data_IF_988637005064
#
_entry.id   IF_988637005064
#
_cell.length_a   1.000
_cell.length_b   1.000
_cell.length_c   1.000
_cell.angle_alpha   90.00
_cell.angle_beta   90.00
_cell.angle_gamma   90.00
#
_symmetry.space_group_name_H-M   'P 1'
#
loop_
_entity.id
_entity.type
_entity.pdbx_description
1 polymer ?
#
# COMPACT_ATOMS: atom_id res chain seq x y z
N UNK A 1 -4.75 -2.42 21.61
CA UNK A 1 -4.69 -1.36 20.74
C UNK A 1 -3.21 -2.43 19.80
N UNK A 2 -3.63 -2.16 18.43
CA UNK A 2 -2.60 -2.73 17.30
C UNK A 2 -2.33 -1.19 16.34
N UNK A 3 -1.10 -1.19 15.99
CA UNK A 3 -0.50 -0.02 15.29
C UNK A 3 -0.12 -0.93 13.94
N UNK A 4 -1.19 -0.49 12.78
CA UNK A 4 -1.27 -0.98 11.40
C UNK A 4 -0.55 -0.08 10.41
N UNK A 5 0.39 -0.31 9.80
CA UNK A 5 1.22 0.06 8.60
C UNK A 5 1.24 -0.67 7.57
N UNK A 6 1.68 -0.06 6.66
CA UNK A 6 1.47 -0.82 5.36
C UNK A 6 3.47 -0.45 4.55
N UNK A 7 4.18 0.56 5.04
CA UNK A 7 5.45 0.61 4.70
C UNK A 7 6.26 0.12 5.43
N UNK A 8 7.68 -0.24 5.47
CA UNK A 8 8.54 -0.34 6.26
C UNK A 8 9.03 0.89 7.03
N UNK A 9 9.20 1.84 6.06
CA UNK A 9 9.48 3.04 6.23
C UNK A 9 8.96 3.95 8.20
N UNK A 10 7.56 3.72 8.00
CA UNK A 10 6.65 4.01 8.76
C UNK A 10 6.70 2.78 9.63
N UNK A 11 6.68 1.46 9.34
CA UNK A 11 7.20 0.27 10.87
C UNK A 11 8.36 0.87 11.68
N UNK A 12 9.40 1.42 11.03
CA UNK A 12 10.47 1.62 11.19
C UNK A 12 10.22 2.84 12.38
N UNK A 13 9.76 3.62 11.84
CA UNK A 13 9.68 4.85 12.42
C UNK A 13 8.49 4.66 13.90
N UNK A 14 7.51 3.83 13.87
CA UNK A 14 6.96 3.54 14.99
C UNK A 14 7.55 2.76 15.77
N UNK A 15 8.22 1.66 15.66
CA UNK A 15 9.69 1.04 16.45
C UNK A 15 10.57 1.91 17.04
N UNK A 16 10.82 2.95 16.52
CA UNK A 16 11.40 3.85 17.11
C UNK A 16 11.18 4.83 17.86
N UNK A 17 9.84 5.27 18.04
CA UNK A 17 8.69 5.72 18.59
C UNK A 17 8.81 5.34 19.54
N UNK A 18 8.35 3.88 19.93
CA UNK A 18 7.97 2.91 21.17
C UNK A 18 9.22 3.09 21.43
N UNK A 19 10.27 2.50 21.30
CA UNK A 19 11.72 2.83 21.90
C UNK A 19 12.09 4.19 22.66
N UNK A 20 11.44 4.97 22.29
CA UNK A 20 11.99 6.44 22.83
C UNK A 20 10.29 6.76 24.03
N UNK A 21 9.82 5.91 24.22
CA UNK A 21 8.32 5.77 25.63
C UNK A 21 7.20 6.33 24.96
N UNK A 22 6.89 6.89 23.44
CA UNK A 22 5.72 6.41 23.16
C UNK A 22 5.03 5.50 23.22
N UNK A 23 3.48 6.15 23.81
CA UNK A 23 2.72 4.65 24.30
C UNK A 23 1.70 4.36 23.12
N UNK A 24 2.54 3.56 22.47
CA UNK A 24 2.35 2.80 21.03
C UNK A 24 2.01 1.15 21.40
N UNK A 25 1.31 0.68 20.80
CA UNK A 25 0.55 -0.41 21.03
C UNK A 25 1.65 -1.86 20.00
N UNK A 26 1.29 -3.01 19.70
CA UNK A 26 1.92 -3.66 18.80
C UNK A 26 2.02 -3.26 17.77
N UNK A 27 3.13 -3.53 16.57
CA UNK A 27 2.99 -2.95 15.27
C UNK A 27 2.54 -4.04 14.34
N UNK A 28 1.73 -4.16 13.53
CA UNK A 28 1.35 -4.77 12.48
C UNK A 28 1.82 -4.43 11.00
N UNK A 29 2.87 -4.74 10.60
CA UNK A 29 2.85 -4.47 8.67
C UNK A 29 2.57 -5.58 7.87
N UNK A 30 1.48 -4.93 7.24
CA UNK A 30 0.99 -5.51 6.02
C UNK A 30 1.85 -5.74 4.72
N UNK A 31 2.19 -6.55 4.04
CA UNK A 31 3.07 -6.80 3.27
C UNK A 31 2.91 -6.57 1.52
N UNK A 32 1.77 -6.86 1.43
CA UNK A 32 1.08 -6.48 -0.35
C UNK A 32 1.05 -4.99 -0.49
N UNK A 33 0.92 -4.79 -1.85
CA UNK A 33 0.59 -3.87 -2.71
C UNK A 33 -0.82 -4.32 -3.54
N UNK A 34 -2.19 -4.24 -3.20
CA UNK A 34 -3.60 -4.86 -3.61
C UNK A 34 -3.51 -3.71 -4.49
N UNK A 35 -3.09 -2.94 -5.22
CA UNK A 35 -3.35 -2.07 -6.65
C UNK A 35 -2.96 -2.79 -7.69
N UNK A 36 -2.57 -3.95 -7.55
CA UNK A 36 -2.07 -5.30 -8.20
C UNK A 36 -2.39 -6.83 -8.05
N UNK A 37 -2.90 -7.25 -9.11
CA UNK A 37 -3.12 -8.78 -9.46
C UNK A 37 -4.69 -9.08 -8.59
N UNK A 38 -4.87 -10.29 -8.67
CA UNK A 38 -6.54 -10.97 -8.39
C UNK A 38 -6.35 -10.76 -7.04
N UNK A 39 -7.96 -10.21 -6.56
CA UNK A 39 -7.87 -10.52 -5.00
C UNK A 39 -9.06 -11.07 -4.68
N UNK A 40 -9.34 -11.73 -5.62
CA UNK A 40 -10.57 -13.09 -4.91
C UNK A 40 -10.15 -14.22 -4.36
N UNK A 41 -9.19 -13.86 -3.92
CA UNK A 41 -8.47 -15.12 -2.64
C UNK A 41 -7.16 -14.61 -1.87
N UNK A 42 -7.33 -14.17 -1.05
CA UNK A 42 -6.41 -13.23 -0.44
C UNK A 42 -5.93 -14.41 1.22
N UNK A 43 -5.91 -15.98 0.31
CA UNK A 43 -4.76 -16.70 0.76
C UNK A 43 -3.34 -16.13 0.49
N UNK A 44 -2.13 -16.31 1.84
CA UNK A 44 -1.31 -15.84 1.38
C UNK A 44 -0.53 -16.33 0.05
N UNK A 45 -0.36 -17.50 0.14
CA UNK A 45 0.58 -18.51 -0.97
C UNK A 45 -0.27 -18.12 -2.14
N UNK A 46 -1.24 -17.75 -2.73
CA UNK A 46 -1.90 -17.61 -4.00
C UNK A 46 -1.56 -15.96 -4.24
N UNK A 47 -2.24 -15.59 -3.05
CA UNK A 47 -1.73 -14.20 -3.07
C UNK A 47 -0.25 -13.82 -4.08
N UNK A 48 1.28 -14.47 -3.44
CA UNK A 48 2.33 -14.42 -3.78
C UNK A 48 2.70 -14.97 -5.38
N UNK A 49 1.64 -16.16 -5.66
CA UNK A 49 1.46 -16.27 -6.70
C UNK A 49 0.88 -15.70 -8.39
N UNK A 50 -0.45 -15.15 -7.83
CA UNK A 50 -0.92 -13.85 -8.74
C UNK A 50 0.51 -12.77 -8.51
N UNK A 51 0.79 -12.47 -7.38
CA UNK A 51 2.05 -11.30 -7.94
C UNK A 51 2.84 -11.72 -9.10
N UNK A 52 3.60 -13.10 -8.52
CA UNK A 52 5.22 -13.31 -9.66
C UNK A 52 4.21 -13.57 -10.91
N UNK A 53 3.32 -13.56 -11.48
CA UNK A 53 2.61 -13.57 -12.41
C UNK A 53 2.79 -12.35 -12.83
N UNK A 54 2.34 -11.18 -12.23
CA UNK A 54 2.96 -10.52 -13.11
C UNK A 54 4.84 -9.76 -13.05
N UNK A 55 5.38 -10.67 -12.64
CA UNK A 55 6.72 -10.30 -12.70
C UNK A 55 7.26 -9.30 -11.32
N UNK A 56 6.34 -9.62 -10.50
CA UNK A 56 6.78 -8.90 -8.85
C UNK A 56 7.16 -9.79 -8.35
N UNK A 57 7.93 -9.89 -7.18
CA UNK A 57 8.71 -10.78 -6.27
C UNK A 57 8.50 -10.49 -5.38
N UNK A 58 7.38 -10.71 -4.54
CA UNK A 58 7.65 -10.61 -2.79
C UNK A 58 8.76 -11.10 -2.22
N UNK A 59 9.03 -10.84 -0.78
CA UNK A 59 10.38 -11.17 -0.08
C UNK A 59 9.88 -12.70 0.38
N UNK A 60 11.05 -13.27 0.90
CA UNK A 60 11.08 -14.96 1.17
C UNK A 60 9.66 -14.88 2.23
N UNK A 61 9.83 -14.15 3.04
CA UNK A 61 8.61 -14.29 4.56
C UNK A 61 7.21 -13.89 4.47
N UNK A 62 6.95 -13.63 3.44
CA UNK A 62 5.57 -12.71 2.69
C UNK A 62 4.65 -13.68 3.09
N UNK A 63 4.83 -15.03 2.92
CA UNK A 63 3.46 -15.50 3.14
C UNK A 63 3.03 -15.41 5.17
N UNK A 64 4.38 -15.39 5.92
CA UNK A 64 4.14 -15.29 7.38
C UNK A 64 3.86 -14.42 7.76
N UNK A 65 4.47 -13.30 7.28
CA UNK A 65 4.28 -11.65 7.49
C UNK A 65 2.77 -11.62 7.30
N UNK A 66 2.04 -11.96 6.17
CA UNK A 66 0.81 -12.01 5.88
C UNK A 66 -0.43 -12.21 6.62
N UNK A 67 0.25 -14.09 7.18
CA UNK A 67 -0.78 -14.38 7.68
C UNK A 67 -0.33 -14.19 9.04
N UNK A 68 0.28 -13.48 9.88
CA UNK A 68 0.47 -12.89 10.93
C UNK A 68 -0.47 -11.57 11.07
N UNK A 69 -0.18 -11.01 9.92
CA UNK A 69 -0.56 -9.70 9.63
C UNK A 69 -2.28 -9.62 9.98
N UNK A 70 -2.89 -11.06 9.48
CA UNK A 70 -4.30 -11.04 8.98
C UNK A 70 -4.59 -11.73 10.50
N UNK A 71 -4.14 -12.57 11.17
CA UNK A 71 -4.38 -13.13 12.84
C UNK A 71 -4.25 -11.61 13.77
N UNK A 72 -3.43 -11.19 13.72
CA UNK A 72 -3.41 -10.24 14.74
C UNK A 72 -4.63 -8.89 14.37
N UNK A 73 -4.99 -8.69 13.21
CA UNK A 73 -5.51 -7.61 13.57
C UNK A 73 -7.16 -8.21 13.41
N UNK A 74 -7.65 -9.50 12.61
CA UNK A 74 -8.90 -10.09 12.97
C UNK A 74 -9.16 -10.29 14.56
N UNK A 75 -8.17 -10.09 15.48
CA UNK A 75 -8.27 -10.33 16.71
C UNK A 75 -8.30 -8.92 17.79
N UNK A 76 -8.00 -7.65 17.16
CA UNK A 76 -7.99 -6.89 17.95
C UNK A 76 -9.30 -5.90 17.72
N UNK A 77 -9.38 -5.42 18.78
CA UNK A 77 -10.27 -4.32 18.73
C UNK A 77 -10.42 -3.44 19.08
N UNK A 78 -8.85 -2.92 19.02
CA UNK A 78 -8.97 -1.37 18.58
C UNK A 78 -7.37 -0.92 17.52
N UNK A 79 -7.70 -0.85 16.24
CA UNK A 79 -7.08 -0.65 15.26
C UNK A 79 -6.91 0.64 15.47
N UNK A 80 -5.25 1.62 15.03
CA UNK A 80 -4.79 3.04 14.35
C UNK A 80 -4.05 2.19 13.50
N UNK A 81 -4.18 3.01 12.04
CA UNK A 81 -3.97 3.19 10.85
C UNK A 81 -3.34 3.87 10.37
N UNK A 82 -1.97 3.88 10.12
CA UNK A 82 -0.70 5.14 9.69
C UNK A 82 -0.62 4.56 7.91
N UNK A 83 -1.11 5.48 7.32
CA UNK A 83 -0.95 5.96 5.73
C UNK A 83 -0.39 7.09 5.82
N UNK A 84 0.20 7.09 4.55
CA UNK A 84 0.55 8.35 3.92
C UNK A 84 0.04 9.03 2.43
N UNK A 85 -1.61 8.08 2.66
CA UNK A 85 -2.59 8.69 1.34
C UNK A 85 -2.02 7.83 0.64
N UNK A 86 -0.89 6.89 -0.07
CA UNK A 86 -0.52 6.17 -0.79
C UNK A 86 -1.33 5.27 -1.63
N UNK A 87 -1.72 5.28 -2.92
CA UNK A 87 -2.90 4.04 -3.05
C UNK A 87 -2.92 2.75 -2.89
N UNK A 88 -1.73 2.16 -2.61
CA UNK A 88 -1.43 0.72 -1.79
C UNK A 88 -1.94 0.58 -0.51
N UNK A 89 -1.96 2.03 0.15
CA UNK A 89 -1.84 1.96 1.78
C UNK A 89 -3.17 2.23 2.20
N UNK A 90 -4.12 3.14 0.86
CA UNK A 90 -5.37 3.23 1.54
C UNK A 90 -6.23 1.71 0.35
N UNK A 91 -5.75 1.07 -0.11
CA UNK A 91 -6.49 0.01 -0.16
C UNK A 91 -5.92 -1.23 0.47
N UNK A 92 -5.14 -1.06 1.32
CA UNK A 92 -4.64 -2.03 2.55
C UNK A 92 -5.52 -1.70 3.39
N UNK A 93 -5.57 -0.55 3.98
CA UNK A 93 -6.64 0.15 4.94
C UNK A 93 -8.17 -0.27 4.44
N UNK A 94 -8.24 -0.56 3.37
CA UNK A 94 -9.79 -0.49 3.30
C UNK A 94 -9.65 -2.63 3.51
N UNK A 95 -8.75 -3.36 2.93
CA UNK A 95 -8.72 -4.84 3.26
C UNK A 95 -8.54 -4.67 4.96
N UNK A 96 -8.24 -4.30 5.50
CA UNK A 96 -7.46 -4.25 7.20
C UNK A 96 -8.87 -3.74 7.60
N UNK A 97 -9.96 -3.02 7.48
CA UNK A 97 -11.48 -2.71 7.84
C UNK A 97 -12.36 -3.90 7.38
N UNK A 98 -11.54 -4.87 6.66
CA UNK A 98 -12.50 -5.99 6.14
C UNK A 98 -12.42 -7.04 7.06
N UNK A 99 -10.91 -7.10 6.88
CA UNK A 99 -10.53 -8.65 7.87
C UNK A 99 -10.97 -8.33 9.91
N UNK A 100 -11.12 -6.92 10.20
CA UNK A 100 -11.35 -6.47 11.29
C UNK A 100 -12.26 -7.07 12.20
N UNK A 101 -13.01 -7.38 13.67
CA UNK A 101 -14.09 -8.02 13.93
C UNK A 101 -14.76 -6.68 13.57
N UNK A 102 -16.14 -6.93 13.69
CA UNK A 102 -17.45 -6.20 13.34
C UNK A 102 -17.25 -4.86 14.43
N UNK A 103 -16.93 -5.11 15.05
CA UNK A 103 -17.26 -4.12 16.42
C UNK A 103 -15.47 -3.53 16.91
N UNK A 104 -14.30 -3.47 16.03
CA UNK A 104 -13.63 -2.72 15.99
C UNK A 104 -13.35 -1.45 16.11
N UNK A 105 -12.79 -0.55 17.17
CA UNK A 105 -12.70 0.60 16.53
C UNK A 105 -11.52 0.91 15.62
N UNK A 106 -11.44 1.40 14.48
CA UNK A 106 -10.81 1.77 13.96
C UNK A 106 -10.76 3.41 13.42
N UNK A 107 -8.95 3.95 13.73
CA UNK A 107 -9.26 5.40 13.80
C UNK A 107 -7.65 5.39 12.48
N UNK A 108 -7.92 6.11 11.56
CA UNK A 108 -6.80 6.49 10.67
C UNK A 108 -5.79 7.49 11.21
N UNK A 109 -4.88 7.69 10.97
CA UNK A 109 -3.44 8.54 10.89
C UNK A 109 -2.46 8.89 9.77
N UNK A 110 -2.97 10.38 9.23
CA UNK A 110 -2.11 10.77 8.50
C UNK A 110 -0.84 10.88 8.71
N UNK A 111 -0.21 10.09 8.07
CA UNK A 111 1.26 10.30 8.47
C UNK A 111 1.97 11.22 7.32
N UNK A 112 2.37 12.79 7.90
CA UNK A 112 3.23 13.70 6.98
C UNK A 112 4.39 13.25 7.19
N UNK A 113 5.09 12.39 6.27
CA UNK A 113 6.59 11.81 6.84
C UNK A 113 7.39 13.23 6.82
N UNK A 114 6.98 14.70 5.97
CA UNK A 114 7.93 15.50 5.79
C UNK A 114 7.98 16.34 7.58
N UNK A 115 6.60 16.11 8.29
CA UNK A 115 6.37 16.42 9.64
C UNK A 115 7.22 15.83 10.54
N UNK A 116 7.88 14.52 9.97
CA UNK A 116 8.50 13.70 10.88
C UNK A 116 10.15 13.67 10.99
N UNK A 117 10.45 14.31 10.01
CA UNK A 117 12.00 15.08 10.06
C UNK A 117 12.39 16.05 10.47
N UNK A 118 13.41 16.17 11.10
CA UNK A 118 14.15 17.59 11.67
C UNK A 118 14.64 18.07 10.66
N UNK A 119 15.06 19.12 10.92
CA UNK A 119 16.00 20.12 9.64
C UNK A 119 17.13 19.43 8.83
N UNK A 120 17.78 18.38 9.29
CA UNK A 120 18.77 17.39 9.27
C UNK A 120 18.26 16.38 8.68
N UNK A 121 16.96 16.35 8.09
CA UNK A 121 16.64 15.13 7.51
C UNK A 121 16.99 13.64 8.85
N UNK A 122 17.28 13.72 9.96
CA UNK A 122 16.69 12.90 11.33
C UNK A 122 15.40 12.45 11.58
N UNK A 123 15.10 11.83 12.00
CA UNK A 123 13.65 11.41 12.51
C UNK A 123 13.73 12.12 14.05
N UNK A 124 12.22 12.93 13.89
CA UNK A 124 11.99 13.50 14.88
C UNK A 124 11.38 12.47 15.90
N UNK A 125 11.41 11.85 16.98
CA UNK A 125 9.85 10.90 17.56
C UNK A 125 9.30 11.47 18.09
N UNK A 126 9.45 13.07 18.34
CA UNK A 126 8.79 14.04 19.19
C UNK A 126 7.57 14.21 17.93
N UNK A 127 7.61 14.29 16.82
CA UNK A 127 6.63 14.73 15.76
C UNK A 127 5.92 13.70 15.82
N UNK A 128 5.91 12.54 15.78
CA UNK A 128 5.04 11.06 15.77
C UNK A 128 4.21 11.42 17.44
N UNK A 129 4.77 12.31 18.69
CA UNK A 129 3.84 12.23 19.64
C UNK A 129 2.71 13.43 19.48
N UNK A 130 3.12 14.36 19.10
CA UNK A 130 2.74 16.12 18.73
C UNK A 130 1.38 16.08 17.59
N UNK A 131 1.48 15.54 16.83
CA UNK A 131 0.78 15.31 15.61
C UNK A 131 -0.26 14.34 15.28
N UNK A 132 -0.47 13.19 16.32
CA UNK A 132 -1.38 12.34 16.01
C UNK A 132 -3.09 12.73 15.86
N UNK A 133 -3.26 13.28 15.04
CA UNK A 133 -4.73 13.37 14.98
C UNK A 133 -5.00 12.54 14.13
N UNK A 134 -5.84 11.46 15.08
CA UNK A 134 -6.62 10.30 14.35
C UNK A 134 -8.11 11.02 14.09
N UNK A 135 -8.52 9.86 12.63
CA UNK A 135 -9.95 10.69 12.67
C UNK A 135 -10.31 9.08 12.60
N UNK A 136 -11.80 8.78 12.94
CA UNK A 136 -12.61 7.52 12.69
C UNK A 136 -12.42 7.28 11.29
N UNK A 137 -12.92 5.48 11.22
CA UNK A 137 -12.52 4.93 9.91
C UNK A 137 -14.55 4.71 9.96
N UNK A 138 -15.10 4.75 8.97
CA UNK A 138 -16.43 4.36 8.96
C UNK A 138 -15.66 2.93 8.29
N UNK A 139 -15.76 1.71 9.02
CA UNK A 139 -15.48 0.24 8.44
C UNK A 139 -16.48 -0.38 8.00
N UNK A 140 -17.60 0.00 8.02
CA UNK A 140 -18.40 -0.72 7.50
C UNK A 140 -18.87 -0.27 5.98
N UNK A 141 -18.63 1.09 6.09
CA UNK A 141 -18.56 1.35 4.43
C UNK A 141 -17.38 0.73 3.65
N UNK A 142 -16.40 0.29 4.37
CA UNK A 142 -15.05 -0.14 3.44
C UNK A 142 -15.09 -1.24 3.16
N UNK A 143 -16.08 -1.99 4.34
CA UNK A 143 -16.00 -3.60 4.32
C UNK A 143 -16.66 -3.76 2.73
N UNK A 144 -17.91 -3.02 2.42
CA UNK A 144 -18.92 -2.96 1.34
C UNK A 144 -17.82 -2.62 0.16
N UNK A 145 -17.21 -1.34 0.15
CA UNK A 145 -15.83 -0.97 -0.79
C UNK A 145 -15.21 -2.51 -1.35
N UNK A 146 -14.47 -2.98 -0.06
CA UNK A 146 -14.00 -4.19 -0.30
C UNK A 146 -14.53 -5.45 -1.36
N UNK A 147 -15.55 -5.67 -0.99
CA UNK A 147 -16.54 -7.00 -1.58
C UNK A 147 -16.84 -6.24 -3.23
N UNK A 148 -17.13 -5.02 -3.23
CA UNK A 148 -17.45 -4.48 -4.61
C UNK A 148 -15.72 -4.73 -5.36
N UNK A 149 -14.67 -4.32 -4.52
CA UNK A 149 -13.53 -4.57 -5.59
C UNK A 149 -13.65 -6.11 -5.73
N UNK A 150 -13.63 -7.42 -4.70
CA UNK A 150 -13.28 -8.81 -5.02
C UNK A 150 -14.15 -8.79 -5.89
N UNK A 151 -15.27 -8.71 -6.08
CA UNK A 151 -16.30 -9.10 -7.06
C UNK A 151 -16.08 -8.75 -8.69
N UNK A 152 -15.60 -7.45 -8.76
CA UNK A 152 -15.04 -6.61 -9.91
C UNK A 152 -13.88 -7.09 -10.37
N UNK A 153 -12.97 -7.57 -9.09
CA UNK A 153 -11.84 -8.75 -9.35
C UNK A 153 -10.79 -7.70 -10.31
N UNK A 154 -10.50 -6.54 -10.89
CA UNK A 154 -9.91 -6.38 -11.73
C UNK A 154 -7.91 -6.69 -11.80
N UNK A 155 -7.30 -6.41 -12.12
CA UNK A 155 -5.68 -7.20 -11.80
C UNK A 155 -5.11 -5.62 -12.16
N UNK A 156 -5.66 -4.32 -11.62
CA UNK A 156 -5.13 -3.02 -12.05
C UNK A 156 -6.21 -2.30 -11.39
N UNK A 157 -5.50 -1.46 -9.67
CA UNK A 157 -6.53 -0.71 -8.92
C UNK A 157 -5.82 0.66 -8.77
N UNK A 158 -6.69 1.93 -8.97
CA UNK A 158 -6.06 3.05 -8.88
C UNK A 158 -7.08 3.71 -7.68
N UNK A 159 -6.60 4.62 -7.12
CA UNK A 159 -7.19 5.51 -6.01
C UNK A 159 -7.11 6.92 -6.22
N UNK A 160 -8.55 7.44 -6.14
CA UNK A 160 -8.87 8.80 -6.07
C UNK A 160 -9.05 9.47 -4.78
N UNK A 161 -7.89 9.80 -3.53
CA UNK A 161 -8.58 9.85 -1.74
C UNK A 161 -8.44 8.51 -1.42
N UNK A 162 -9.82 8.37 -1.09
CA UNK A 162 -10.56 7.35 -0.72
C UNK A 162 -11.25 6.46 -1.32
N UNK A 163 -11.49 6.55 -2.80
CA UNK A 163 -11.93 6.12 -3.88
C UNK A 163 -11.41 5.30 -4.87
N UNK A 164 -10.95 3.76 -4.20
CA UNK A 164 -10.51 2.79 -5.57
C UNK A 164 -11.26 2.76 -6.60
N UNK A 165 -10.57 2.80 -7.83
CA UNK A 165 -11.21 2.70 -9.18
C UNK A 165 -10.48 1.16 -9.81
N UNK A 166 -11.24 -0.02 -10.34
CA UNK A 166 -11.08 -0.95 -11.32
C UNK A 166 -10.33 -0.48 -12.76
N UNK A 167 -9.12 -0.86 -13.22
CA UNK A 167 -9.12 -0.74 -14.31
C UNK A 167 -8.98 -1.90 -15.39
N UNK A 168 -8.82 -1.57 -16.43
CA UNK A 168 -8.20 -3.23 -17.43
C UNK A 168 -6.28 -3.33 -17.32
N UNK A 169 -5.88 -4.00 -17.72
CA UNK A 169 -4.38 -4.01 -17.00
C UNK A 169 -3.55 -3.91 -18.04
N UNK A 170 -4.03 -2.93 -19.19
CA UNK A 170 -3.13 -2.30 -20.09
C UNK A 170 -3.63 -0.53 -19.52
N UNK A 171 -3.92 -0.35 -18.92
CA UNK A 171 -4.41 1.39 -18.58
C UNK A 171 -3.62 2.19 -18.52
N UNK A 172 -2.28 1.49 -18.16
CA UNK A 172 -0.73 2.44 -18.24
C UNK A 172 0.00 2.13 -19.57
N UNK A 173 -0.73 1.57 -20.45
CA UNK A 173 0.31 1.19 -21.98
C UNK A 173 0.54 2.67 -22.58
N UNK A 174 -0.51 3.54 -22.75
CA UNK A 174 -0.19 4.86 -23.16
C UNK A 174 0.92 5.20 -22.63
N UNK A 175 0.77 5.60 -21.31
CA UNK A 175 2.15 5.79 -20.57
C UNK A 175 3.31 5.51 -20.75
N UNK A 176 3.37 3.89 -20.65
CA UNK A 176 4.80 3.61 -20.59
C UNK A 176 4.96 3.58 -22.28
N UNK A 177 4.37 3.60 -23.34
CA UNK A 177 4.74 4.25 -25.02
C UNK A 177 5.14 5.60 -24.80
N UNK A 178 4.66 6.74 -24.15
CA UNK A 178 5.44 7.87 -23.75
C UNK A 178 6.62 8.09 -23.34
N UNK A 179 6.66 7.01 -22.37
CA UNK A 179 8.04 7.25 -21.23
C UNK A 179 9.61 6.29 -22.40
N UNK A 180 8.63 5.48 -23.59
CA UNK A 180 9.79 5.12 -24.30
C UNK A 180 9.95 6.03 -24.94
N UNK A 181 9.33 7.21 -25.64
CA UNK A 181 9.53 7.98 -26.60
C UNK A 181 10.65 8.99 -26.05
N UNK A 182 10.05 9.14 -24.74
CA UNK A 182 10.76 10.28 -23.72
C UNK A 182 12.36 9.76 -23.55
N UNK A 183 12.41 8.50 -22.84
CA UNK A 183 13.60 8.23 -22.65
C UNK A 183 15.32 8.25 -23.61
N UNK A 184 14.61 7.95 -24.85
CA UNK A 184 16.23 8.10 -25.87
C UNK A 184 16.70 6.87 -25.90
N UNK A 185 15.97 5.35 -24.88
CA UNK A 185 17.11 4.48 -24.80
C UNK A 185 16.05 2.97 -24.84
N UNK A 186 16.32 1.78 -25.62
CA UNK A 186 15.57 0.80 -25.84
C UNK A 186 15.82 -0.02 -24.43
N UNK A 187 16.61 0.42 -23.00
CA UNK A 187 16.61 -0.31 -21.88
C UNK A 187 15.78 -0.48 -21.54
N UNK A 188 14.58 -1.44 -21.54
CA UNK A 188 13.20 -2.02 -21.03
C UNK A 188 13.76 -1.50 -19.35
N UNK A 189 14.40 -1.78 -18.09
CA UNK A 189 14.48 -1.10 -16.98
C UNK A 189 13.90 0.54 -16.85
N UNK A 190 15.08 1.38 -17.87
CA UNK A 190 15.00 3.31 -17.92
C UNK A 190 13.32 2.75 -18.92
N UNK A 191 13.06 2.56 -19.06
CA UNK A 191 11.68 2.70 -19.87
C UNK A 191 10.53 1.99 -19.05
N UNK A 192 10.73 1.41 -17.95
CA UNK A 192 9.58 1.02 -16.76
C UNK A 192 10.22 2.28 -15.29
N UNK A 193 11.65 2.58 -15.12
CA UNK A 193 11.62 3.39 -14.49
C UNK A 193 10.85 5.08 -14.82
N UNK A 194 10.97 4.95 -16.32
CA UNK A 194 10.89 6.60 -16.56
C UNK A 194 9.33 6.29 -16.34
N UNK A 195 8.52 5.32 -16.98
CA UNK A 195 6.95 4.95 -16.96
C UNK A 195 6.55 5.55 -15.24
N UNK A 196 6.97 4.74 -14.06
CA UNK A 196 7.07 4.80 -12.87
C UNK A 196 7.16 6.58 -12.34
N UNK A 197 7.87 7.20 -13.09
CA UNK A 197 8.32 8.66 -13.02
C UNK A 197 7.02 9.42 -13.32
N UNK A 198 6.85 9.34 -14.48
CA UNK A 198 5.78 10.16 -15.13
C UNK A 198 4.34 9.62 -14.70
N UNK A 199 3.72 8.58 -13.96
CA UNK A 199 2.97 7.69 -12.92
C UNK A 199 2.87 8.58 -12.02
N UNK A 200 4.07 8.56 -11.06
CA UNK A 200 3.85 9.27 -9.48
C UNK A 200 3.64 10.82 -10.01
N UNK A 201 3.89 11.40 -10.34
CA UNK A 201 3.28 12.74 -11.25
C UNK A 201 2.14 13.16 -11.46
N UNK A 202 1.37 11.79 -11.92
CA UNK A 202 0.07 12.37 -12.11
C UNK A 202 -0.59 11.74 -11.35
N UNK A 203 -2.36 11.91 -11.53
CA UNK A 203 -3.48 11.72 -10.55
C UNK A 203 -3.12 10.28 -9.57
N UNK A 204 -2.28 9.67 -10.27
CA UNK A 204 -2.71 7.89 -9.69
C UNK A 204 -1.65 7.90 -8.63
N UNK A 205 -0.58 8.58 -8.15
CA UNK A 205 0.48 8.87 -7.34
C UNK A 205 1.57 7.47 -7.85
N UNK A 206 1.86 7.14 -6.46
CA UNK A 206 3.19 5.80 -6.55
C UNK A 206 2.36 4.37 -6.61
N UNK A 207 2.78 4.16 -7.95
CA UNK A 207 2.44 2.68 -8.28
C UNK A 207 3.76 1.64 -7.96
N UNK A 208 3.50 0.50 -7.82
CA UNK A 208 4.39 -0.20 -7.98
C UNK A 208 5.44 -0.20 -8.99
N UNK A 209 6.92 -0.10 -8.96
CA UNK A 209 8.09 0.18 -9.85
C UNK A 209 8.20 -1.03 -10.99
N UNK A 210 7.99 -2.30 -10.27
CA UNK A 210 8.48 -3.41 -10.94
C UNK A 210 6.87 -3.88 -11.81
N UNK A 211 5.91 -3.21 -11.63
CA UNK A 211 4.69 -3.45 -12.64
C UNK A 211 5.04 -2.83 -13.98
N UNK A 212 5.73 -1.46 -13.82
CA UNK A 212 6.06 -0.93 -15.42
C UNK A 212 7.38 -1.27 -15.92
N UNK A 213 8.10 -1.94 -15.34
CA UNK A 213 9.17 -3.10 -15.92
C UNK A 213 8.44 -4.24 -16.15
N UNK A 214 7.85 -4.91 -15.34
CA UNK A 214 7.39 -6.14 -16.16
C UNK A 214 6.44 -5.32 -17.64
N UNK A 215 6.07 -4.59 -17.48
CA UNK A 215 5.13 -4.02 -18.85
C UNK A 215 5.90 -3.71 -19.67
N UNK A 216 6.45 -3.01 -19.23
CA UNK A 216 7.47 -2.26 -20.85
C UNK A 216 8.32 -3.52 -21.18
N UNK A 217 8.38 -4.89 -20.51
CA UNK A 217 8.95 -5.81 -21.22
C UNK A 217 8.18 -6.18 -22.27
N UNK A 218 6.41 -6.71 -21.87
CA UNK A 218 5.75 -7.06 -22.62
C UNK A 218 5.46 -6.21 -23.84
N UNK A 219 5.80 -5.07 -23.95
CA UNK A 219 4.80 -4.06 -24.54
C UNK A 219 5.79 -3.54 -25.69
N UNK A 220 7.55 -3.75 -25.74
CA UNK A 220 8.56 -3.72 -26.22
C UNK A 220 8.91 -4.76 -26.97
N UNK A 221 8.71 -5.79 -27.00
CA UNK A 221 9.14 -7.15 -27.77
C UNK A 221 8.52 -6.43 -28.71
#
# INVERSE_FOLDING_TARGET
MIEVCFSQNVRTLLCLAKNFGVGLGDIALFPDDLTLGSISNMNPHQRRSELEKLSIHPAEDFEEQYASFADTVSHASELRVWHANMPYEILACIYTCFISVENATICSIDVNVSGLMDENGAINPSGICGNIHSSPIDAVQFRQVWLDLVRDNALLRTVDGWQPTSHSFDFFDDLIQDARASCGSNDLENIGMTAFDLCAQSPYGFMNPEFFMGRAKLLCI
#
